data_IF_635454389295
#
_entry.id   IF_635454389295
#
_cell.length_a   1.000
_cell.length_b   1.000
_cell.length_c   1.000
_cell.angle_alpha   90.00
_cell.angle_beta   90.00
_cell.angle_gamma   90.00
#
_symmetry.space_group_name_H-M   'P 1'
#
loop_
_entity.id
_entity.type
_entity.pdbx_description
1 polymer ?
#
# COMPACT_ATOMS: atom_id res chain seq x y z
N UNK A 1 49.86 68.56 8.96
CA UNK A 1 48.85 67.71 9.92
C UNK A 1 49.09 65.86 10.27
N UNK A 2 49.46 65.45 10.79
CA UNK A 2 49.43 64.25 10.85
C UNK A 2 48.53 63.84 12.00
N UNK A 3 47.76 62.62 12.06
CA UNK A 3 47.51 61.49 13.03
C UNK A 3 46.69 61.79 13.80
N UNK A 4 45.55 61.11 14.58
CA UNK A 4 45.52 59.99 15.01
C UNK A 4 43.95 59.59 15.10
N UNK A 5 43.26 58.65 14.36
CA UNK A 5 42.96 57.15 14.83
C UNK A 5 42.03 56.83 16.06
N UNK A 6 40.87 57.03 16.17
CA UNK A 6 40.21 56.35 17.28
C UNK A 6 39.13 54.78 16.70
N UNK A 7 39.59 53.69 16.79
CA UNK A 7 39.09 52.59 16.58
C UNK A 7 38.40 52.06 17.34
N UNK A 8 37.00 52.04 17.11
CA UNK A 8 36.22 51.49 17.50
C UNK A 8 35.36 49.91 17.31
N UNK A 9 36.01 49.28 18.05
CA UNK A 9 36.13 47.81 18.26
C UNK A 9 34.56 47.47 18.55
N UNK A 10 33.47 46.72 17.01
CA UNK A 10 32.23 46.21 17.31
C UNK A 10 32.93 44.63 17.88
N UNK A 11 32.33 44.45 18.81
CA UNK A 11 32.19 43.21 19.34
C UNK A 11 31.25 42.70 18.79
N UNK A 12 31.89 41.67 17.75
CA UNK A 12 31.11 40.45 17.43
C UNK A 12 30.30 39.71 18.59
N UNK A 13 29.08 39.78 18.74
CA UNK A 13 28.40 38.85 19.72
C UNK A 13 27.51 37.17 19.15
N UNK A 14 28.55 36.07 18.63
CA UNK A 14 28.03 35.53 18.23
C UNK A 14 27.12 34.83 19.07
N UNK A 15 26.10 34.97 18.95
CA UNK A 15 24.74 34.21 19.29
C UNK A 15 24.55 32.57 18.65
N UNK A 16 25.63 31.99 19.68
CA UNK A 16 24.83 30.42 19.56
C UNK A 16 23.98 30.07 20.38
N UNK A 17 22.75 30.04 19.58
CA UNK A 17 21.87 28.91 20.09
C UNK A 17 21.85 27.70 20.49
N UNK A 18 22.77 27.75 20.99
CA UNK A 18 23.13 25.94 21.33
C UNK A 18 21.67 25.44 22.29
N UNK A 19 20.53 24.89 21.53
CA UNK A 19 19.80 24.14 22.41
C UNK A 19 20.34 22.99 23.71
N UNK A 20 20.19 23.40 25.11
CA UNK A 20 20.68 23.14 26.20
C UNK A 20 20.40 21.75 26.13
N UNK A 21 21.33 20.45 25.94
CA UNK A 21 20.75 19.36 26.03
C UNK A 21 20.40 18.68 27.63
N UNK A 22 19.06 18.78 27.91
CA UNK A 22 18.93 18.51 29.16
C UNK A 22 19.19 17.03 29.23
N UNK A 23 20.18 16.47 30.44
CA UNK A 23 20.09 14.87 30.52
C UNK A 23 18.70 14.59 30.84
N UNK A 24 18.59 13.17 30.06
CA UNK A 24 17.09 12.75 30.17
C UNK A 24 16.32 12.54 31.48
N UNK A 25 17.22 12.47 32.80
CA UNK A 25 17.03 12.28 34.33
C UNK A 25 16.98 13.43 34.81
N UNK A 26 16.94 14.88 34.32
CA UNK A 26 16.70 16.11 34.36
C UNK A 26 15.12 16.43 34.83
N UNK A 27 14.42 15.52 33.47
CA UNK A 27 12.94 15.80 33.76
C UNK A 27 12.69 14.88 34.36
N UNK A 28 11.98 15.71 35.74
CA UNK A 28 10.43 14.96 36.67
C UNK A 28 9.88 14.20 35.80
N UNK A 29 9.23 12.61 35.42
CA UNK A 29 8.52 12.08 34.67
C UNK A 29 6.93 12.80 35.29
N UNK A 30 6.16 13.48 34.51
CA UNK A 30 4.64 13.98 35.22
C UNK A 30 4.38 12.59 35.78
N UNK A 31 3.66 12.66 37.01
CA UNK A 31 2.95 11.37 37.47
C UNK A 31 1.44 11.15 36.83
N UNK A 32 1.18 10.26 35.62
CA UNK A 32 0.01 9.93 34.91
C UNK A 32 -0.85 9.06 36.01
N UNK A 33 -1.34 9.62 36.90
CA UNK A 33 -2.58 9.14 37.72
C UNK A 33 -3.06 8.07 36.87
N UNK A 34 -3.05 6.86 37.50
CA UNK A 34 -3.55 5.62 37.32
C UNK A 34 -5.11 5.12 37.52
N UNK A 35 -6.15 6.26 36.91
CA UNK A 35 -7.15 5.93 36.70
C UNK A 35 -7.89 5.05 36.60
N UNK A 36 -8.24 4.42 37.44
CA UNK A 36 -9.29 2.77 37.27
C UNK A 36 -10.44 3.21 36.73
N UNK A 37 -11.47 4.51 36.66
CA UNK A 37 -12.49 4.93 35.64
C UNK A 37 -12.08 5.32 34.08
N UNK A 38 -11.82 4.93 32.96
CA UNK A 38 -11.53 4.89 31.55
C UNK A 38 -12.51 5.65 30.88
N UNK A 39 -13.22 6.89 31.93
CA UNK A 39 -14.17 7.88 31.06
C UNK A 39 -13.47 8.64 30.23
N UNK A 40 -12.07 9.12 30.31
CA UNK A 40 -10.89 9.91 29.80
C UNK A 40 -9.58 8.75 29.23
N UNK A 41 -9.34 8.49 28.28
CA UNK A 41 -8.09 8.12 28.17
C UNK A 41 -6.94 9.19 28.16
N UNK A 42 -5.80 8.45 28.93
CA UNK A 42 -4.63 9.58 29.40
C UNK A 42 -3.84 9.83 28.59
N UNK A 43 -4.05 8.81 27.03
CA UNK A 43 -3.06 9.09 26.02
C UNK A 43 -4.13 10.44 24.92
N UNK A 44 -5.14 10.06 24.66
CA UNK A 44 -5.82 10.69 23.97
C UNK A 44 -5.90 12.16 24.44
N UNK A 45 -5.87 12.85 25.79
CA UNK A 45 -6.16 14.02 26.78
C UNK A 45 -4.88 14.93 26.29
N UNK A 46 -3.42 13.92 26.33
CA UNK A 46 -2.62 14.29 26.47
C UNK A 46 -1.61 14.71 25.18
N UNK A 47 -1.78 13.62 24.00
CA UNK A 47 -1.46 13.67 22.93
C UNK A 47 -2.23 13.56 21.65
N UNK A 48 -3.41 13.24 22.00
CA UNK A 48 -4.20 13.38 20.69
C UNK A 48 -4.49 11.59 20.62
N UNK A 49 -5.01 11.46 18.93
CA UNK A 49 -5.52 10.31 18.43
C UNK A 49 -4.41 9.63 18.28
N UNK A 50 -4.27 8.14 18.64
CA UNK A 50 -2.88 7.48 17.97
C UNK A 50 -2.90 7.18 16.60
N UNK A 51 -1.83 7.80 15.88
CA UNK A 51 -1.86 7.63 14.81
C UNK A 51 -0.05 6.49 14.23
N UNK A 52 -0.50 5.59 12.82
CA UNK A 52 0.97 4.76 12.94
C UNK A 52 1.42 5.67 12.26
N UNK A 53 3.07 5.45 12.28
CA UNK A 53 4.34 5.90 11.91
C UNK A 53 4.42 5.15 10.74
N UNK A 54 5.02 6.13 9.55
CA UNK A 54 5.60 4.67 8.81
C UNK A 54 6.21 3.51 9.14
N UNK A 55 6.79 3.02 9.81
CA UNK A 55 7.63 1.94 9.82
C UNK A 55 6.71 1.13 11.52
N UNK A 56 5.57 2.29 12.04
CA UNK A 56 4.89 1.05 12.75
C UNK A 56 3.48 0.52 12.09
N UNK A 57 2.66 -0.10 13.04
CA UNK A 57 1.09 -0.29 12.04
C UNK A 57 1.18 -2.05 11.94
N UNK A 58 -0.11 -2.35 11.20
CA UNK A 58 -0.27 -3.25 10.77
C UNK A 58 0.34 -3.47 9.28
N UNK A 59 0.98 -4.66 8.46
CA UNK A 59 1.85 -4.34 7.66
C UNK A 59 1.00 -4.99 6.37
N UNK A 60 0.22 -3.82 5.53
CA UNK A 60 -0.26 -4.02 4.60
C UNK A 60 0.15 -3.46 3.71
N UNK A 61 0.06 -3.33 1.84
CA UNK A 61 0.66 -2.00 1.14
C UNK A 61 0.17 -1.17 1.35
N UNK A 62 1.42 -0.06 1.43
CA UNK A 62 1.16 1.55 1.73
C UNK A 62 0.18 1.78 2.99
N UNK A 63 0.13 1.02 3.75
CA UNK A 63 -0.65 1.29 5.05
C UNK A 63 -2.33 1.36 4.57
N UNK A 64 -2.64 0.52 3.72
CA UNK A 64 -4.21 1.11 3.04
C UNK A 64 -4.60 -0.25 4.08
N UNK A 65 -6.63 0.24 4.34
CA UNK A 65 -7.26 -1.41 4.81
C UNK A 65 -6.60 -2.69 4.66
N UNK A 66 -6.93 -3.74 5.14
CA UNK A 66 -6.28 -4.97 4.55
C UNK A 66 -7.96 -5.16 5.10
N UNK A 67 -8.35 -6.52 4.10
CA UNK A 67 -9.41 -6.94 4.57
C UNK A 67 -9.11 -8.71 3.75
N UNK A 68 -9.75 -10.08 4.17
CA UNK A 68 -9.58 -10.99 3.30
C UNK A 68 -10.68 -10.69 2.67
N UNK A 69 -10.31 -10.25 0.79
CA UNK A 69 -11.52 -10.29 -0.23
C UNK A 69 -12.01 -11.74 -0.29
N UNK A 70 -11.29 -12.82 -0.34
CA UNK A 70 -11.79 -14.09 -0.87
C UNK A 70 -12.67 -14.88 0.35
N UNK A 71 -12.74 -14.79 1.67
CA UNK A 71 -13.72 -15.18 2.32
C UNK A 71 -14.81 -14.55 3.06
N UNK A 72 -14.29 -13.37 2.80
CA UNK A 72 -15.11 -12.34 3.96
C UNK A 72 -15.74 -11.18 2.76
N UNK A 73 -16.59 -11.62 2.25
CA UNK A 73 -17.93 -10.13 1.78
C UNK A 73 -19.38 -10.06 2.76
N UNK A 74 -19.02 -8.75 2.79
CA UNK A 74 -20.37 -8.33 3.84
C UNK A 74 -21.46 -7.57 2.80
N UNK A 75 -21.05 -7.62 1.91
CA UNK A 75 -21.79 -6.70 1.03
C UNK A 75 -21.09 -5.12 0.50
N UNK A 76 -21.93 -4.15 0.68
CA UNK A 76 -21.68 -2.64 0.26
C UNK A 76 -20.44 -2.13 0.86
N UNK A 77 -19.91 -2.88 2.04
CA UNK A 77 -18.89 -1.95 2.45
C UNK A 77 -17.50 -2.59 1.65
N UNK A 78 -17.47 -3.58 1.15
CA UNK A 78 -16.13 -4.23 0.53
C UNK A 78 -16.15 -3.96 -0.68
N UNK A 79 -17.09 -3.10 -1.75
CA UNK A 79 -16.36 -2.79 -2.48
C UNK A 79 -15.02 -1.98 -2.65
N UNK A 80 -14.32 -2.15 -3.66
CA UNK A 80 -13.44 -1.32 -4.34
C UNK A 80 -13.35 -1.26 -5.56
N UNK A 81 -12.25 -0.24 -5.81
CA UNK A 81 -12.39 0.32 -7.28
C UNK A 81 -10.57 -0.58 -7.66
N UNK A 82 -9.43 -0.72 -6.75
CA UNK A 82 -8.00 -1.28 -7.12
C UNK A 82 -8.04 -2.69 -5.83
N UNK A 83 -7.68 -3.68 -6.06
CA UNK A 83 -7.59 -4.67 -5.34
C UNK A 83 -6.10 -4.91 -4.92
N UNK A 84 -5.37 -4.98 -4.38
CA UNK A 84 -4.35 -5.67 -3.97
C UNK A 84 -4.07 -7.24 -3.84
N UNK A 85 -3.51 -7.89 -4.55
CA UNK A 85 -3.14 -9.44 -4.14
C UNK A 85 -2.11 -10.00 -3.86
N UNK A 86 -1.51 -10.59 -2.81
CA UNK A 86 -0.60 -11.65 -2.76
C UNK A 86 -0.80 -12.74 -4.07
N UNK A 87 0.35 -13.31 -4.62
CA UNK A 87 0.80 -14.58 -5.28
C UNK A 87 1.84 -15.12 -4.64
N UNK A 88 1.95 -16.01 -3.22
CA UNK A 88 2.64 -16.40 -2.69
C UNK A 88 3.48 -17.80 -3.44
N UNK A 89 3.63 -17.56 -4.74
CA UNK A 89 4.26 -19.48 -5.58
C UNK A 89 5.31 -19.06 -6.13
N UNK A 90 6.48 -20.37 -6.15
CA UNK A 90 8.12 -20.13 -6.78
C UNK A 90 8.31 -21.62 -6.61
N UNK A 91 7.31 -22.48 -6.89
CA UNK A 91 7.27 -23.77 -7.42
C UNK A 91 7.59 -24.44 -8.61
N UNK A 92 7.98 -23.39 -9.62
CA UNK A 92 8.16 -23.80 -11.34
C UNK A 92 9.46 -22.54 -11.50
N UNK A 93 10.41 -22.11 -10.38
CA UNK A 93 11.12 -21.68 -10.46
C UNK A 93 12.77 -22.68 -10.83
N UNK A 94 13.26 -22.24 -11.78
CA UNK A 94 14.36 -22.96 -12.47
C UNK A 94 15.86 -22.81 -11.97
N UNK A 95 15.85 -21.84 -11.59
CA UNK A 95 17.03 -21.54 -10.27
C UNK A 95 16.79 -21.42 -8.78
N UNK A 96 16.81 -19.68 -8.89
CA UNK A 96 16.81 -19.89 -6.98
C UNK A 96 15.33 -19.27 -6.91
N UNK A 97 15.09 -20.51 -5.47
CA UNK A 97 13.42 -20.28 -5.09
C UNK A 97 13.80 -19.13 -4.01
N UNK A 98 12.17 -18.63 -3.94
CA UNK A 98 12.48 -17.32 -2.56
C UNK A 98 11.17 -16.29 -3.58
N UNK A 99 11.14 -16.49 -4.82
CA UNK A 99 9.32 -15.50 -5.15
C UNK A 99 8.16 -15.91 -4.32
N UNK A 100 8.43 -16.60 -3.45
CA UNK A 100 6.93 -17.04 -2.39
C UNK A 100 7.13 -16.09 -1.01
N UNK A 101 7.82 -15.09 -0.96
CA UNK A 101 8.40 -14.28 0.03
C UNK A 101 8.37 -12.39 -0.34
N UNK A 102 8.04 -12.51 -1.82
CA UNK A 102 8.12 -11.88 -2.45
C UNK A 102 6.58 -10.46 -2.06
N UNK A 103 5.32 -11.25 -2.03
CA UNK A 103 4.76 -10.20 -1.67
C UNK A 103 4.56 -9.62 -0.13
N UNK A 104 5.45 -10.55 0.81
CA UNK A 104 5.47 -9.47 1.88
C UNK A 104 6.89 -8.90 1.84
N UNK A 105 7.47 -9.04 1.08
CA UNK A 105 8.62 -7.68 1.00
C UNK A 105 8.78 -6.47 0.44
N UNK A 106 7.22 -6.54 -0.74
CA UNK A 106 7.04 -5.41 -1.59
C UNK A 106 6.08 -4.58 -0.21
N UNK A 107 5.21 -5.46 0.49
CA UNK A 107 4.50 -4.59 1.59
C UNK A 107 5.63 -4.23 2.41
N UNK A 108 6.47 -4.85 3.04
CA UNK A 108 7.34 -4.29 3.83
C UNK A 108 8.26 -2.96 3.23
N UNK A 109 8.42 -3.07 1.79
CA UNK A 109 9.37 -1.70 0.97
C UNK A 109 8.06 -0.81 0.78
N UNK A 110 6.84 -0.90 0.95
CA UNK A 110 5.73 -0.05 0.61
C UNK A 110 5.42 1.23 2.18
N UNK A 111 5.94 0.63 3.12
CA UNK A 111 5.75 1.38 4.40
C UNK A 111 6.09 2.83 4.13
N UNK A 112 7.13 3.25 3.24
CA UNK A 112 7.16 4.62 3.16
C UNK A 112 6.33 5.67 2.07
N UNK A 113 5.45 4.85 1.38
CA UNK A 113 3.95 5.12 0.75
C UNK A 113 3.09 5.00 1.65
N UNK A 114 2.41 6.15 1.82
CA UNK A 114 1.31 6.39 2.43
C UNK A 114 -0.12 7.04 2.19
N UNK A 115 -0.80 7.35 2.92
CA UNK A 115 -1.64 8.21 2.74
C UNK A 115 -1.30 9.72 1.74
N UNK A 116 -0.79 10.52 2.05
CA UNK A 116 0.54 11.33 1.21
C UNK A 116 1.78 10.88 0.36
N UNK A 117 1.21 9.26 -0.03
CA UNK A 117 1.97 9.51 -1.73
C UNK A 117 1.57 10.14 -2.76
N UNK A 118 2.19 11.20 -3.33
CA UNK A 118 2.23 11.57 -4.38
C UNK A 118 3.10 11.48 -5.66
N UNK A 119 2.27 11.28 -6.90
CA UNK A 119 3.07 11.35 -8.20
C UNK A 119 3.40 13.12 -8.18
N UNK A 120 4.56 13.49 -8.48
CA UNK A 120 5.07 14.66 -9.06
C UNK A 120 4.63 14.90 -10.74
N UNK A 121 4.77 13.74 -11.38
CA UNK A 121 4.88 13.89 -12.94
C UNK A 121 3.04 13.62 -12.96
N UNK A 122 2.13 12.82 -12.22
CA UNK A 122 0.56 13.18 -12.37
C UNK A 122 -0.11 14.20 -11.49
N UNK A 123 0.72 14.86 -10.61
CA UNK A 123 0.37 15.86 -9.54
C UNK A 123 -0.68 15.47 -8.86
N UNK A 124 -1.08 14.06 -8.41
CA UNK A 124 -2.17 13.68 -8.20
C UNK A 124 -1.72 12.06 -7.17
N UNK A 125 -2.72 11.84 -6.17
CA UNK A 125 -2.34 10.19 -5.74
C UNK A 125 -3.67 9.31 -6.32
N UNK A 126 -3.47 8.58 -6.69
CA UNK A 126 -4.50 7.28 -7.08
C UNK A 126 -6.10 7.51 -5.77
N UNK A 127 -5.78 7.85 -4.69
CA UNK A 127 -6.75 7.69 -3.82
C UNK A 127 -7.12 9.46 -3.80
N UNK A 128 -6.51 10.62 -4.47
CA UNK A 128 -7.13 11.82 -3.84
C UNK A 128 -7.80 11.79 -5.29
N UNK A 129 -7.36 10.86 -6.36
CA UNK A 129 -8.55 10.62 -7.52
C UNK A 129 -9.63 10.28 -7.56
N UNK A 130 -9.58 9.62 -6.21
CA UNK A 130 -11.23 9.40 -5.45
C UNK A 130 -11.15 7.56 -5.66
N UNK A 131 -10.14 6.75 -5.82
CA UNK A 131 -10.36 5.03 -6.13
C UNK A 131 -9.90 4.56 -4.93
N UNK A 132 -11.21 4.03 -4.68
CA UNK A 132 -10.73 3.20 -3.20
C UNK A 132 -9.98 2.16 -3.44
N UNK A 133 -8.54 1.76 -3.10
CA UNK A 133 -7.54 0.47 -2.82
C UNK A 133 -7.84 0.09 -1.89
N UNK A 134 -7.56 -1.36 -1.51
CA UNK A 134 -7.86 -2.19 -0.72
C UNK A 134 -6.91 -3.47 -1.07
N UNK A 135 -6.32 -3.80 0.49
CA UNK A 135 -5.73 -4.98 0.23
C UNK A 135 -6.29 -5.97 0.94
N UNK A 136 -5.79 -7.27 -0.05
CA UNK A 136 -6.94 -8.43 -0.23
C UNK A 136 -6.17 -9.60 0.28
N UNK A 137 -4.97 -9.23 0.97
CA UNK A 137 -4.13 -10.25 1.58
C UNK A 137 -3.41 -10.90 0.44
N UNK A 138 -3.61 -12.55 0.79
CA UNK A 138 -2.74 -13.24 -0.30
C UNK A 138 -3.41 -14.58 -0.51
N UNK A 139 -3.21 -15.42 -1.88
CA UNK A 139 -4.07 -16.52 -2.12
C UNK A 139 -3.85 -17.50 -1.30
N UNK A 140 -4.35 -18.54 -0.56
CA UNK A 140 -3.70 -19.55 -0.10
C UNK A 140 -3.05 -20.64 -1.25
N UNK A 141 -1.89 -20.51 -1.28
CA UNK A 141 -1.62 -21.64 -2.94
C UNK A 141 -1.15 -23.16 -1.84
N UNK A 142 -1.32 -24.08 -2.67
CA UNK A 142 -0.84 -25.22 -2.80
C UNK A 142 0.98 -25.22 -2.80
N UNK A 143 1.44 -25.40 -1.87
CA UNK A 143 3.15 -25.47 -2.10
C UNK A 143 3.59 -27.30 -2.63
N UNK A 144 2.82 -28.09 -2.60
CA UNK A 144 3.07 -29.42 -3.40
C UNK A 144 2.73 -29.77 -4.42
N UNK A 145 1.45 -29.27 -5.05
CA UNK A 145 0.80 -29.65 -6.10
C UNK A 145 0.50 -28.32 -7.18
N UNK A 146 1.59 -28.23 -8.07
CA UNK A 146 1.89 -26.83 -8.71
C UNK A 146 0.52 -26.76 -9.71
N UNK A 147 0.01 -27.70 -9.87
CA UNK A 147 -1.23 -27.93 -10.46
C UNK A 147 -2.39 -27.33 -10.26
N UNK A 148 -2.62 -28.04 -8.98
CA UNK A 148 -4.32 -27.23 -8.03
C UNK A 148 -3.49 -25.84 -8.08
N UNK A 149 -2.27 -25.39 -7.43
CA UNK A 149 -1.62 -23.78 -7.36
C UNK A 149 -2.66 -23.33 -8.29
N UNK A 150 -1.84 -23.55 -9.63
CA UNK A 150 -2.81 -22.82 -10.64
C UNK A 150 -4.01 -22.55 -10.64
N UNK A 151 -4.83 -23.32 -10.41
CA UNK A 151 -6.37 -23.94 -9.92
C UNK A 151 -6.58 -22.72 -9.22
N UNK A 152 -5.96 -22.47 -8.07
CA UNK A 152 -6.62 -21.72 -6.97
C UNK A 152 -5.92 -20.28 -6.87
N UNK A 153 -5.12 -19.96 -7.98
CA UNK A 153 -4.99 -18.61 -8.20
C UNK A 153 -5.89 -17.94 -9.53
N UNK A 154 -6.23 -18.91 -10.35
CA UNK A 154 -7.33 -18.65 -11.66
C UNK A 154 -8.32 -18.20 -10.84
N UNK A 155 -8.82 -19.52 -10.10
CA UNK A 155 -10.37 -19.09 -9.05
C UNK A 155 -10.33 -18.09 -8.65
N UNK A 156 -8.68 -17.85 -7.32
CA UNK A 156 -8.94 -16.84 -6.68
C UNK A 156 -8.79 -15.21 -7.55
N UNK A 157 -8.26 -15.13 -8.51
CA UNK A 157 -8.27 -13.83 -9.47
C UNK A 157 -9.55 -13.73 -10.31
N UNK A 158 -10.64 -14.50 -10.75
CA UNK A 158 -11.90 -14.97 -10.88
C UNK A 158 -12.55 -14.26 -10.12
N UNK A 159 -12.60 -14.23 -8.60
CA UNK A 159 -13.47 -14.36 -7.97
C UNK A 159 -13.47 -12.75 -7.71
N UNK A 160 -12.00 -12.19 -7.73
CA UNK A 160 -11.59 -10.89 -7.19
C UNK A 160 -12.48 -10.04 -8.83
N UNK A 161 -12.10 -10.20 -9.73
CA UNK A 161 -12.83 -10.17 -11.09
C UNK A 161 -14.66 -9.50 -11.15
N UNK A 162 -15.13 -10.78 -10.01
CA UNK A 162 -16.59 -10.45 -9.83
C UNK A 162 -16.87 -9.72 -9.09
N UNK A 163 -16.02 -9.44 -8.30
CA UNK A 163 -16.63 -8.28 -7.14
C UNK A 163 -17.16 -7.06 -8.02
N UNK A 164 -18.01 -5.85 -7.16
CA UNK A 164 -18.63 -5.23 -7.55
C UNK A 164 -17.48 -3.87 -7.05
N UNK A 165 -17.59 -3.21 -7.88
CA UNK A 165 -16.87 -1.57 -7.96
C UNK A 165 -17.20 -1.05 -6.90
N UNK A 166 -16.63 -0.08 -6.45
CA UNK A 166 -17.31 1.10 -5.45
C UNK A 166 -18.19 1.55 -6.13
N UNK A 167 -18.07 2.10 -7.74
CA UNK A 167 -18.14 3.52 -8.51
C UNK A 167 -17.77 4.53 -8.36
N UNK A 168 -16.69 4.52 -7.64
CA UNK A 168 -16.30 6.15 -6.85
C UNK A 168 -17.31 7.24 -6.57
N UNK A 169 -17.57 6.92 -5.27
CA UNK A 169 -18.70 7.63 -4.62
C UNK A 169 -17.87 9.48 -5.18
N UNK A 170 -19.53 9.67 -5.96
CA UNK A 170 -19.46 10.97 -6.48
C UNK A 170 -18.98 12.30 -5.92
N UNK A 171 -17.36 12.49 -4.93
CA UNK A 171 -16.97 13.40 -4.89
C UNK A 171 -16.18 14.28 -6.00
N UNK A 172 -15.30 12.78 -6.87
CA UNK A 172 -14.78 13.91 -7.94
C UNK A 172 -15.37 12.97 -8.91
N UNK A 173 -15.74 14.35 -9.92
CA UNK A 173 -16.58 13.51 -10.84
C UNK A 173 -15.19 13.30 -12.40
N UNK A 174 -14.04 13.31 -12.05
CA UNK A 174 -13.01 13.32 -12.91
C UNK A 174 -12.82 11.76 -12.78
N UNK A 175 -13.04 10.86 -11.98
CA UNK A 175 -12.93 9.17 -12.04
C UNK A 175 -13.93 8.53 -12.88
N UNK A 176 -13.36 8.37 -13.89
CA UNK A 176 -14.27 7.58 -15.06
C UNK A 176 -14.38 6.19 -15.08
N UNK A 177 -14.63 5.10 -14.56
CA UNK A 177 -14.68 3.56 -14.83
C UNK A 177 -14.78 3.23 -16.01
N UNK A 178 -13.24 3.23 -16.79
CA UNK A 178 -13.40 2.63 -18.13
C UNK A 178 -13.50 1.49 -18.26
N UNK A 179 -13.73 0.05 -17.47
CA UNK A 179 -13.59 -1.02 -17.30
C UNK A 179 -14.65 -1.53 -17.67
N UNK A 180 -16.05 -0.98 -17.99
CA UNK A 180 -17.54 -1.65 -18.36
C UNK A 180 -17.25 -1.67 -19.74
N UNK A 181 -16.54 -0.38 -20.53
CA UNK A 181 -16.87 -0.63 -22.05
C UNK A 181 -16.01 -1.82 -22.54
N UNK A 182 -14.95 -2.13 -21.92
CA UNK A 182 -14.12 -2.87 -22.53
C UNK A 182 -14.22 -4.44 -21.90
N UNK A 183 -15.42 -4.86 -21.12
CA UNK A 183 -15.67 -5.95 -20.51
C UNK A 183 -16.94 -6.39 -21.89
N UNK A 184 -16.98 -7.96 -22.07
CA UNK A 184 -17.97 -8.41 -22.29
C UNK A 184 -18.91 -8.35 -22.08
N UNK A 185 -19.25 -8.84 -20.43
CA UNK A 185 -20.54 -8.84 -19.90
C UNK A 185 -21.36 -7.56 -19.87
N UNK A 186 -20.55 -6.71 -19.99
CA UNK A 186 -20.98 -5.06 -20.26
C UNK A 186 -20.78 -4.66 -18.46
N UNK A 187 -20.46 -5.21 -17.76
CA UNK A 187 -20.26 -4.83 -16.05
C UNK A 187 -18.76 -4.12 -15.93
N UNK A 188 -18.89 -3.24 -14.66
CA UNK A 188 -17.62 -3.00 -14.30
C UNK A 188 -17.20 -3.63 -13.31
N UNK A 189 -15.65 -3.72 -13.48
CA UNK A 189 -14.92 -4.98 -12.62
C UNK A 189 -13.58 -4.05 -11.91
N UNK A 190 -13.20 -4.52 -11.16
CA UNK A 190 -12.41 -4.00 -10.24
C UNK A 190 -10.87 -4.57 -10.54
N UNK A 191 -10.48 -3.49 -10.56
CA UNK A 191 -8.44 -3.76 -11.45
C UNK A 191 -7.29 -3.92 -10.20
N UNK A 192 -7.07 -5.76 -10.48
CA UNK A 192 -6.13 -6.11 -9.56
C UNK A 192 -4.75 -5.75 -9.50
N UNK A 193 -4.48 -5.71 -8.84
CA UNK A 193 -2.61 -5.30 -8.19
C UNK A 193 -2.01 -6.68 -7.61
N UNK A 194 -1.45 -8.03 -8.35
CA UNK A 194 -1.09 -8.76 -8.10
C UNK A 194 0.30 -8.89 -7.67
N UNK A 195 0.81 -9.15 -6.41
CA UNK A 195 2.23 -9.15 -6.01
C UNK A 195 3.16 -10.36 -6.09
N UNK A 196 4.50 -10.36 -5.89
CA UNK A 196 5.07 -11.63 -6.00
C UNK A 196 4.97 -12.60 -6.82
N UNK A 197 5.16 -13.89 -6.28
CA UNK A 197 5.71 -15.00 -7.32
C UNK A 197 6.52 -15.00 -8.00
N UNK A 198 6.88 -16.38 -8.40
CA UNK A 198 7.48 -16.75 -9.86
C UNK A 198 6.65 -16.22 -11.17
N UNK A 199 7.33 -16.33 -12.10
CA UNK A 199 6.10 -15.31 -13.66
C UNK A 199 5.29 -16.59 -13.94
N UNK A 200 5.26 -17.65 -13.51
CA UNK A 200 3.88 -18.91 -13.76
C UNK A 200 2.72 -17.98 -13.12
N UNK A 201 2.45 -17.43 -12.21
CA UNK A 201 1.36 -16.88 -11.76
C UNK A 201 0.44 -15.88 -12.67
N UNK A 202 1.52 -15.18 -13.75
CA UNK A 202 1.19 -14.80 -15.15
C UNK A 202 0.20 -15.61 -15.68
N UNK A 203 0.09 -16.92 -16.24
CA UNK A 203 -0.83 -17.69 -16.66
C UNK A 203 -2.08 -17.87 -16.22
N UNK A 204 -2.58 -18.51 -15.22
CA UNK A 204 -3.70 -17.97 -14.55
C UNK A 204 -4.39 -16.61 -14.58
N UNK A 205 -3.57 -15.94 -14.35
CA UNK A 205 -4.16 -14.15 -14.49
C UNK A 205 -4.75 -13.68 -15.85
N UNK A 206 -4.10 -14.25 -17.19
CA UNK A 206 -4.38 -14.23 -18.07
C UNK A 206 -6.04 -14.79 -18.54
N UNK A 207 -5.32 -16.08 -18.01
CA UNK A 207 -6.59 -17.05 -18.38
C UNK A 207 -8.12 -16.26 -17.35
N UNK A 208 -8.18 -16.00 -16.31
CA UNK A 208 -8.58 -14.89 -15.70
C UNK A 208 -9.66 -14.10 -16.61
N UNK A 209 -8.38 -13.53 -17.06
CA UNK A 209 -9.45 -11.64 -17.77
C UNK A 209 -9.26 -11.90 -18.86
N UNK A 210 -9.00 -13.30 -19.56
CA UNK A 210 -9.85 -13.48 -21.01
C UNK A 210 -10.59 -13.84 -20.66
N UNK A 211 -11.51 -14.54 -19.97
CA UNK A 211 -12.74 -14.40 -19.81
C UNK A 211 -13.88 -13.48 -19.33
N UNK A 212 -13.28 -12.75 -18.94
CA UNK A 212 -13.97 -11.02 -18.53
C UNK A 212 -13.76 -10.25 -20.22
N UNK A 213 -12.26 -10.15 -20.15
CA UNK A 213 -12.25 -9.09 -21.21
C UNK A 213 -12.03 -9.84 -22.94
N UNK A 214 -11.72 -10.82 -23.19
CA UNK A 214 -11.57 -11.51 -24.45
C UNK A 214 -9.87 -11.41 -24.72
N UNK A 215 -9.31 -11.35 -26.39
CA UNK A 215 -7.92 -11.05 -26.16
C UNK A 215 -7.70 -10.08 -25.41
N UNK A 216 -6.65 -10.21 -24.54
CA UNK A 216 -5.79 -9.28 -24.18
C UNK A 216 -4.84 -8.38 -24.99
N UNK A 217 -4.50 -7.32 -24.72
CA UNK A 217 -2.87 -7.18 -25.16
C UNK A 217 -1.98 -7.43 -23.84
N UNK A 218 -0.84 -7.81 -23.94
CA UNK A 218 0.59 -8.02 -22.82
C UNK A 218 1.67 -7.44 -23.20
N UNK A 219 1.76 -6.18 -22.42
CA UNK A 219 2.99 -5.38 -22.25
C UNK A 219 3.83 -5.91 -21.04
N UNK A 220 5.06 -6.95 -21.61
CA UNK A 220 5.93 -7.92 -20.61
C UNK A 220 7.21 -7.08 -20.97
N UNK A 221 7.93 -6.64 -19.44
CA UNK A 221 8.60 -5.81 -19.60
C UNK A 221 9.90 -6.96 -18.74
N UNK A 222 10.93 -7.54 -19.43
CA UNK A 222 10.99 -9.05 -18.55
C UNK A 222 12.37 -9.52 -19.63
N UNK A 223 13.54 -9.22 -19.12
CA UNK A 223 14.92 -9.96 -19.49
C UNK A 223 15.19 -10.87 -20.61
N UNK A 224 14.47 -12.15 -19.91
CA UNK A 224 14.49 -13.77 -20.63
C UNK A 224 12.70 -13.58 -20.92
N UNK A 225 12.59 -13.68 -22.18
CA UNK A 225 11.47 -13.74 -22.69
C UNK A 225 10.53 -15.31 -22.48
N UNK A 226 9.65 -15.98 -21.73
CA UNK A 226 8.76 -17.05 -21.26
C UNK A 226 7.45 -16.97 -22.49
N UNK A 227 8.09 -17.57 -23.55
CA UNK A 227 6.91 -18.06 -24.81
C UNK A 227 5.97 -19.43 -24.20
N UNK A 228 6.68 -19.84 -23.10
CA UNK A 228 5.35 -21.38 -23.03
C UNK A 228 4.04 -20.87 -21.90
#
# INVERSE_FOLDING_TARGET
>A
MIRYALVLLLAHTTLSIGHPHLPLGARQAPNIPVNPNVAQEPWTTKYGFQTDLEYTGPLSFMHIEYKRCLSEYSGEGDTFDIGIMGMPFDTKTSYRPGARFGPFAIRAGSRRLSDLAYDFNYAASPRGLGAKILDCGDVPVSIFDPAKALDQMETAYTTMLQRPVRNGTGTNPDYDDRTKTVARDGRAHPRVVTLGGDHTIVLPILRALDRVYGPISVSCLRVLCSTK
#
